data_IF_129755277420
#
_entry.id   IF_129755277420
#
_cell.length_a   1.000
_cell.length_b   1.000
_cell.length_c   1.000
_cell.angle_alpha   90.00
_cell.angle_beta   90.00
_cell.angle_gamma   90.00
#
_symmetry.space_group_name_H-M   'P 1'
#
loop_
_entity.id
_entity.type
_entity.pdbx_description
1 polymer ?
#
# COMPACT_ATOMS: atom_id res chain seq x y z
N UNK A 1 6.71 10.06 -16.06
CA UNK A 1 6.44 8.49 -16.11
C UNK A 1 7.92 8.06 -16.42
N UNK A 2 9.02 9.19 -16.77
CA UNK A 2 10.12 8.29 -17.82
C UNK A 2 11.67 8.69 -16.58
N UNK A 3 10.97 9.19 -15.58
CA UNK A 3 12.57 10.08 -15.08
C UNK A 3 12.77 9.01 -13.80
N UNK A 4 11.73 8.74 -13.14
CA UNK A 4 12.07 7.35 -12.04
C UNK A 4 12.76 6.51 -12.52
N UNK A 5 11.98 5.74 -13.80
CA UNK A 5 12.77 4.21 -14.02
C UNK A 5 14.28 4.49 -14.78
N UNK A 6 14.41 6.12 -15.28
CA UNK A 6 16.20 6.31 -15.94
C UNK A 6 16.89 6.14 -14.58
N UNK A 7 16.54 6.63 -13.56
CA UNK A 7 17.66 6.79 -12.43
C UNK A 7 17.57 5.77 -11.76
N UNK A 8 16.49 4.76 -11.50
CA UNK A 8 16.69 3.28 -11.07
C UNK A 8 17.76 2.51 -12.32
N UNK A 9 17.88 2.64 -13.10
CA UNK A 9 18.32 2.00 -14.09
C UNK A 9 19.86 2.41 -14.37
N UNK A 10 20.17 3.83 -14.05
CA UNK A 10 21.67 4.27 -14.15
C UNK A 10 22.10 3.80 -12.82
N UNK A 11 21.24 3.69 -11.60
CA UNK A 11 21.60 3.22 -10.31
C UNK A 11 22.22 1.74 -10.38
N UNK A 12 21.27 1.23 -10.85
CA UNK A 12 21.59 -0.29 -11.06
C UNK A 12 22.55 -0.42 -12.16
N UNK A 13 23.16 -0.10 -13.74
CA UNK A 13 24.51 0.23 -13.81
C UNK A 13 25.34 0.20 -13.16
N UNK A 14 25.45 1.96 -12.81
CA UNK A 14 26.98 2.08 -11.79
C UNK A 14 27.30 1.02 -11.13
N UNK A 15 25.57 0.01 -10.07
CA UNK A 15 26.50 -0.42 -8.91
C UNK A 15 26.70 -1.68 -9.74
N UNK A 16 26.27 -2.53 -10.87
CA UNK A 16 26.68 -3.38 -11.23
C UNK A 16 28.13 -2.98 -12.12
N UNK A 17 28.36 -2.04 -12.93
CA UNK A 17 29.93 -1.77 -12.87
C UNK A 17 30.97 -2.00 -11.94
N UNK A 18 30.35 -1.11 -10.61
CA UNK A 18 31.34 -0.93 -9.70
C UNK A 18 31.44 -2.93 -8.99
N UNK A 19 30.92 -3.34 -8.78
CA UNK A 19 30.82 -5.18 -8.62
C UNK A 19 31.58 -5.85 -9.98
N UNK A 20 31.60 -5.25 -10.67
CA UNK A 20 32.77 -6.35 -12.28
C UNK A 20 33.89 -5.58 -12.18
N UNK A 21 34.28 -4.04 -11.81
CA UNK A 21 34.92 -3.81 -11.56
C UNK A 21 36.00 -4.11 -10.70
N UNK A 22 35.69 -4.26 -9.18
CA UNK A 22 35.98 -4.83 -8.26
C UNK A 22 36.71 -6.44 -8.12
N UNK A 23 35.54 -7.02 -9.12
CA UNK A 23 35.71 -8.49 -9.45
C UNK A 23 36.94 -8.33 -10.24
N UNK A 24 37.13 -7.45 -11.06
CA UNK A 24 38.37 -7.47 -12.37
C UNK A 24 39.66 -7.07 -11.57
N UNK A 25 39.56 -6.29 -11.19
CA UNK A 25 41.19 -5.75 -10.01
C UNK A 25 41.46 -7.00 -8.97
N UNK A 26 40.75 -8.01 -8.81
CA UNK A 26 40.97 -9.12 -7.64
C UNK A 26 42.02 -10.31 -8.22
N UNK A 27 42.94 -10.31 -8.57
CA UNK A 27 43.72 -11.66 -8.88
C UNK A 27 44.04 -13.04 -7.68
N UNK A 28 42.61 -13.25 -6.84
CA UNK A 28 42.91 -14.22 -5.80
C UNK A 28 42.08 -14.69 -6.05
N UNK A 29 41.81 -15.95 -4.89
CA UNK A 29 41.12 -16.97 -5.54
C UNK A 29 39.85 -16.67 -5.08
N UNK A 30 39.30 -16.66 -6.03
CA UNK A 30 37.27 -16.46 -6.06
C UNK A 30 36.75 -16.54 -4.65
N UNK A 31 37.24 -17.55 -3.66
CA UNK A 31 36.14 -17.33 -2.28
C UNK A 31 36.49 -16.87 -2.03
N UNK A 32 37.51 -16.29 -1.90
CA UNK A 32 38.18 -15.03 -0.90
C UNK A 32 37.47 -13.63 -1.67
N UNK A 33 37.05 -13.53 -2.88
CA UNK A 33 36.92 -12.06 -3.43
C UNK A 33 35.33 -12.72 -3.41
N UNK A 34 34.64 -13.59 -3.50
CA UNK A 34 33.44 -13.98 -2.70
C UNK A 34 32.89 -13.30 -1.61
N UNK A 35 33.52 -13.43 -0.94
CA UNK A 35 33.63 -13.33 0.42
C UNK A 35 33.62 -11.51 0.53
N UNK A 36 34.83 -10.78 0.07
CA UNK A 36 34.73 -10.20 0.91
C UNK A 36 33.58 -9.25 -0.14
N UNK A 37 33.34 -9.16 -1.31
CA UNK A 37 32.19 -8.63 -2.11
C UNK A 37 31.05 -8.92 -1.29
N UNK A 38 30.55 -9.95 -1.47
CA UNK A 38 29.18 -10.26 -0.69
C UNK A 38 29.19 -9.92 0.78
N UNK A 39 30.05 -10.37 1.86
CA UNK A 39 30.09 -9.70 3.03
C UNK A 39 30.68 -7.87 3.37
N UNK A 40 31.53 -7.81 2.56
CA UNK A 40 31.92 -6.20 2.90
C UNK A 40 31.17 -5.18 1.98
N UNK A 41 30.54 -5.73 0.60
CA UNK A 41 29.42 -4.50 0.16
C UNK A 41 27.90 -4.85 -0.08
N UNK A 42 27.80 -6.16 -0.66
CA UNK A 42 26.08 -6.22 -0.59
C UNK A 42 25.39 -6.43 0.50
N UNK A 43 26.12 -6.89 2.00
CA UNK A 43 25.32 -7.21 2.62
C UNK A 43 25.02 -5.79 3.80
N UNK A 44 26.15 -4.69 3.64
CA UNK A 44 25.98 -3.67 4.46
C UNK A 44 24.79 -2.40 3.57
N UNK A 45 25.58 -2.58 2.10
CA UNK A 45 24.05 -1.94 1.36
C UNK A 45 22.54 -2.73 1.46
N UNK A 46 22.52 -3.76 1.83
CA UNK A 46 20.79 -4.57 1.43
C UNK A 46 20.53 -4.45 3.32
N UNK A 47 21.56 -4.06 4.21
CA UNK A 47 21.01 -3.54 5.36
C UNK A 47 21.12 -2.23 5.39
N UNK A 48 21.83 -1.36 4.60
CA UNK A 48 21.22 -0.15 4.87
C UNK A 48 20.18 0.19 3.90
N UNK A 49 19.43 -0.41 2.89
CA UNK A 49 18.02 -0.39 2.00
C UNK A 49 17.32 -0.48 2.99
N UNK A 50 17.39 -1.72 3.75
CA UNK A 50 16.08 -1.74 4.90
C UNK A 50 15.97 -1.05 5.62
N UNK A 51 16.91 -0.76 6.79
CA UNK A 51 17.17 0.26 7.65
C UNK A 51 16.33 1.80 7.02
N UNK A 52 16.97 2.10 5.52
CA UNK A 52 15.84 3.38 5.23
C UNK A 52 15.01 3.34 4.51
N UNK A 53 14.62 1.58 4.17
CA UNK A 53 12.90 1.52 4.29
C UNK A 53 11.86 1.39 5.41
N UNK A 54 12.75 1.01 6.60
CA UNK A 54 11.80 1.53 8.05
C UNK A 54 11.85 2.74 8.57
N UNK A 55 12.96 3.24 8.66
CA UNK A 55 12.87 4.75 9.51
C UNK A 55 11.96 5.37 8.85
N UNK A 56 11.45 5.57 7.81
CA UNK A 56 10.23 6.52 7.58
C UNK A 56 8.76 6.24 8.20
N UNK A 57 8.69 6.26 9.95
CA UNK A 57 8.25 7.60 10.37
C UNK A 57 8.47 7.27 12.32
N UNK A 58 8.99 6.36 12.45
CA UNK A 58 8.79 6.20 14.14
C UNK A 58 9.53 6.18 14.59
N UNK A 59 10.09 6.26 15.87
CA UNK A 59 11.32 6.16 16.98
C UNK A 59 11.23 4.92 17.41
N UNK A 60 10.23 4.36 17.70
CA UNK A 60 10.45 2.93 18.37
C UNK A 60 10.81 1.70 17.13
N UNK A 61 10.40 1.87 16.25
CA UNK A 61 11.15 1.09 14.77
C UNK A 61 12.44 1.48 14.67
N UNK A 62 13.29 3.09 15.05
CA UNK A 62 14.49 2.86 14.84
C UNK A 62 15.14 2.01 15.78
N UNK A 63 14.77 1.96 17.11
CA UNK A 63 15.53 1.14 18.05
C UNK A 63 15.92 -0.69 17.57
N UNK A 64 14.40 -1.13 16.89
CA UNK A 64 14.57 -2.11 16.40
C UNK A 64 15.52 -2.61 15.18
N UNK A 65 15.43 -1.82 14.27
CA UNK A 65 16.39 -1.86 12.95
C UNK A 65 17.52 -2.00 13.46
N UNK A 66 17.91 -0.89 14.47
CA UNK A 66 19.59 -0.93 14.79
C UNK A 66 19.76 -1.80 15.19
N UNK A 67 19.05 -2.79 16.25
CA UNK A 67 19.31 -3.61 17.55
C UNK A 67 19.40 -5.23 16.24
N UNK A 68 18.55 -5.24 15.45
CA UNK A 68 18.26 -6.40 14.21
C UNK A 68 19.55 -6.61 13.38
N UNK A 69 20.29 -5.21 13.30
CA UNK A 69 21.34 -5.24 12.49
C UNK A 69 22.69 -5.48 13.47
N UNK A 70 22.75 -4.80 14.58
CA UNK A 70 24.01 -5.44 15.02
C UNK A 70 23.88 -7.10 15.43
N UNK A 71 22.53 -7.75 15.61
CA UNK A 71 22.43 -8.83 15.78
C UNK A 71 23.37 -9.88 14.46
N UNK A 72 22.60 -9.26 13.30
CA UNK A 72 23.18 -9.74 12.02
C UNK A 72 24.51 -10.24 11.71
N UNK A 73 24.92 -8.39 12.29
CA UNK A 73 26.32 -8.15 12.13
C UNK A 73 27.18 -8.91 13.51
N UNK A 74 26.76 -9.30 14.27
CA UNK A 74 27.54 -10.16 15.63
C UNK A 74 27.49 -11.92 14.87
N UNK A 75 26.30 -12.40 14.39
CA UNK A 75 26.22 -13.52 13.83
C UNK A 75 26.96 -14.15 12.86
N UNK A 76 27.45 -13.20 11.90
CA UNK A 76 28.47 -12.99 10.92
C UNK A 76 30.02 -13.22 11.63
N UNK A 77 30.19 -12.23 12.23
CA UNK A 77 31.48 -12.02 12.69
C UNK A 77 31.79 -13.55 13.28
N UNK A 78 31.15 -13.81 14.69
CA UNK A 78 30.69 -15.11 15.29
C UNK A 78 30.62 -16.47 13.95
N UNK A 79 30.48 -16.26 12.88
CA UNK A 79 30.40 -17.36 11.78
C UNK A 79 31.89 -17.65 11.22
N UNK A 80 32.24 -16.61 11.17
CA UNK A 80 33.95 -16.01 10.46
C UNK A 80 34.85 -17.07 11.02
N UNK A 81 34.70 -17.60 12.27
CA UNK A 81 35.83 -18.20 13.20
C UNK A 81 35.78 -19.91 12.98
N UNK A 82 35.02 -20.61 12.20
CA UNK A 82 34.36 -21.57 12.25
C UNK A 82 34.06 -22.45 10.77
N UNK A 83 34.96 -23.64 10.17
CA UNK A 83 34.96 -24.22 9.68
C UNK A 83 34.64 -23.21 7.73
N UNK A 84 35.82 -23.76 7.08
CA UNK A 84 35.64 -23.11 5.30
C UNK A 84 34.47 -23.92 4.69
N UNK A 85 33.22 -23.79 4.75
CA UNK A 85 31.60 -23.85 3.89
C UNK A 85 32.46 -24.31 2.55
N UNK A 86 31.69 -25.74 2.31
CA UNK A 86 31.64 -26.25 1.33
C UNK A 86 31.17 -25.57 -0.10
N UNK A 87 31.80 -25.59 -1.32
CA UNK A 87 30.97 -24.74 -2.22
C UNK A 87 29.96 -24.98 -2.44
N UNK A 88 28.61 -25.57 -2.43
CA UNK A 88 27.66 -25.74 -2.32
C UNK A 88 26.73 -25.44 -1.08
N UNK A 89 27.18 -25.04 0.12
CA UNK A 89 26.34 -24.63 0.59
C UNK A 89 26.73 -22.59 0.59
N UNK A 90 27.90 -22.49 0.08
CA UNK A 90 28.11 -20.87 -0.42
C UNK A 90 27.25 -20.74 -1.61
N UNK A 91 27.16 -21.39 -2.53
CA UNK A 91 26.00 -21.38 -3.77
C UNK A 91 24.31 -21.57 -3.10
N UNK A 92 24.03 -22.10 -2.00
CA UNK A 92 22.46 -22.18 -1.61
C UNK A 92 22.70 -20.99 -0.59
N UNK A 93 23.21 -20.29 -0.14
CA UNK A 93 23.24 -18.95 0.15
C UNK A 93 23.21 -17.56 -0.65
N UNK A 94 23.91 -17.41 -1.29
CA UNK A 94 23.91 -16.61 -2.77
C UNK A 94 22.52 -17.03 -3.45
N UNK A 95 22.20 -17.78 -3.60
CA UNK A 95 20.77 -18.02 -4.12
C UNK A 95 19.14 -18.06 -3.40
N UNK A 96 19.74 -18.12 -2.00
CA UNK A 96 18.70 -17.54 -1.25
C UNK A 96 18.65 -16.28 -0.91
N UNK A 97 19.68 -15.75 -0.94
CA UNK A 97 19.80 -14.20 -0.40
C UNK A 97 19.31 -13.27 -1.66
N UNK A 98 19.07 -13.64 -3.15
CA UNK A 98 19.00 -13.17 -4.12
C UNK A 98 17.83 -13.67 -4.11
N UNK A 99 16.83 -14.80 -3.86
CA UNK A 99 15.60 -15.10 -3.78
C UNK A 99 15.00 -14.11 -2.72
N UNK A 100 15.32 -14.13 -1.39
CA UNK A 100 14.92 -12.63 -0.52
C UNK A 100 14.98 -11.42 -1.16
N UNK A 101 16.03 -10.98 -1.93
CA UNK A 101 16.20 -10.14 -2.04
C UNK A 101 15.07 -9.43 -3.07
N UNK A 102 14.99 -10.55 -3.84
CA UNK A 102 13.64 -10.34 -5.39
C UNK A 102 12.34 -9.93 -4.82
N UNK A 103 11.95 -11.23 -3.78
CA UNK A 103 11.00 -10.94 -3.13
C UNK A 103 10.59 -9.85 -2.07
N UNK A 104 11.59 -9.38 -1.30
CA UNK A 104 11.48 -7.82 -0.94
C UNK A 104 11.50 -6.84 -1.52
N UNK A 105 12.10 -6.42 -2.68
CA UNK A 105 11.39 -5.71 -3.68
C UNK A 105 10.22 -5.88 -4.43
N UNK A 106 9.66 -6.74 -4.88
CA UNK A 106 8.18 -6.75 -4.68
C UNK A 106 7.51 -6.84 -4.33
N UNK A 107 7.24 -7.38 -2.97
CA UNK A 107 6.68 -6.53 -1.57
C UNK A 107 6.37 -5.26 -1.66
N UNK A 108 8.13 -4.64 -1.25
CA UNK A 108 7.75 -3.00 -1.47
C UNK A 108 7.09 -2.42 -2.92
N UNK A 109 7.08 -3.21 -4.14
CA UNK A 109 6.92 -2.77 -5.12
C UNK A 109 5.12 -2.44 -4.77
N UNK A 110 4.61 -3.56 -4.38
CA UNK A 110 2.98 -3.61 -4.48
C UNK A 110 2.97 -2.74 -3.32
N UNK A 111 3.70 -2.71 -2.36
CA UNK A 111 3.14 -2.02 -1.15
C UNK A 111 3.16 -0.15 -1.70
N UNK A 112 3.75 0.14 -2.66
CA UNK A 112 4.24 1.48 -3.13
C UNK A 112 2.93 1.74 -3.85
N UNK A 113 2.55 0.72 -5.07
CA UNK A 113 1.55 0.52 -5.77
C UNK A 113 0.18 0.59 -5.27
N UNK A 114 0.17 0.05 -3.90
CA UNK A 114 -1.25 0.05 -2.85
C UNK A 114 -1.17 1.83 -2.57
N UNK A 115 -0.14 2.12 -1.91
CA UNK A 115 0.03 3.20 -0.94
C UNK A 115 0.02 4.53 -2.06
N UNK A 116 0.17 4.63 -3.40
CA UNK A 116 -0.64 5.52 -4.88
C UNK A 116 -1.92 5.16 -5.21
N UNK A 117 -2.23 4.01 -5.07
CA UNK A 117 -3.47 3.59 -5.13
C UNK A 117 -4.90 4.34 -4.08
N UNK A 118 -4.03 4.23 -2.97
CA UNK A 118 -5.25 4.66 -1.35
C UNK A 118 -4.80 6.46 -1.58
N UNK A 119 -3.88 6.88 -2.02
CA UNK A 119 -3.85 8.53 -1.94
C UNK A 119 -4.49 9.41 -3.26
N UNK A 120 -4.94 8.10 -4.63
CA UNK A 120 -5.37 8.90 -4.89
C UNK A 120 -7.59 8.70 -4.91
N UNK A 121 -7.87 7.79 -3.55
CA UNK A 121 -9.09 8.05 -3.13
C UNK A 121 -9.38 9.19 -3.00
N UNK A 122 -10.34 10.12 -3.30
CA UNK A 122 -10.60 11.44 -2.84
C UNK A 122 -11.79 11.25 -1.99
N UNK A 123 -11.77 12.16 -0.65
CA UNK A 123 -12.76 12.25 0.26
C UNK A 123 -13.75 13.34 -0.24
N UNK A 124 -15.17 12.99 -0.07
CA UNK A 124 -15.86 13.63 -0.23
C UNK A 124 -16.87 13.65 1.12
N UNK A 125 -17.70 14.61 1.27
CA UNK A 125 -18.30 14.60 2.64
C UNK A 125 -20.03 14.82 2.40
N UNK A 126 -20.73 14.11 3.13
CA UNK A 126 -21.80 13.60 3.02
C UNK A 126 -23.08 15.07 3.51
N UNK A 127 -23.46 15.72 2.60
CA UNK A 127 -24.62 17.10 3.35
C UNK A 127 -26.00 16.47 4.00
N UNK A 128 -26.04 15.17 3.03
CA UNK A 128 -27.69 15.05 3.72
C UNK A 128 -27.84 13.60 3.43
N UNK A 129 -28.17 13.01 4.29
CA UNK A 129 -29.11 11.30 4.41
C UNK A 129 -30.76 11.31 4.79
N UNK A 130 -31.35 11.15 3.73
CA UNK A 130 -33.12 11.46 3.97
C UNK A 130 -33.78 10.00 3.23
N UNK A 131 -34.84 10.07 4.21
CA UNK A 131 -35.80 8.62 3.65
C UNK A 131 -36.98 9.71 2.98
N UNK A 132 -37.57 9.65 1.89
CA UNK A 132 -38.51 10.19 1.04
C UNK A 132 -40.01 9.84 1.44
N UNK A 133 -40.66 10.18 1.16
CA UNK A 133 -41.84 10.05 0.63
C UNK A 133 -42.30 8.49 0.22
N UNK A 134 -42.17 8.06 -0.80
CA UNK A 134 -41.67 6.56 -1.12
C UNK A 134 -40.88 5.38 -0.39
N UNK A 135 -40.41 5.94 0.87
CA UNK A 135 -39.77 5.40 1.37
C UNK A 135 -37.81 4.60 0.51
N UNK A 136 -37.63 5.71 -0.34
CA UNK A 136 -36.24 5.54 -0.90
C UNK A 136 -35.50 6.27 0.00
N UNK A 137 -33.75 5.65 0.28
CA UNK A 137 -32.80 6.42 1.15
C UNK A 137 -32.04 7.19 -0.28
N UNK A 138 -31.96 8.22 0.06
CA UNK A 138 -31.15 9.55 -0.76
C UNK A 138 -30.17 9.77 0.55
N UNK A 139 -28.85 9.75 -0.52
CA UNK A 139 -27.64 9.93 0.16
C UNK A 139 -27.35 11.60 -0.48
N UNK A 140 -27.03 12.99 -0.51
CA UNK A 140 -26.35 13.85 -1.14
C UNK A 140 -24.75 14.19 -0.64
N UNK A 141 -23.96 14.25 -1.97
CA UNK A 141 -22.83 14.89 -1.24
C UNK A 141 -22.55 15.98 -1.12
N UNK A 142 -22.04 16.84 -0.69
CA UNK A 142 -21.78 18.52 -0.24
C UNK A 142 -21.26 19.16 -1.55
N UNK A 143 -20.46 18.82 -2.43
CA UNK A 143 -20.17 19.23 -4.07
C UNK A 143 -20.29 18.54 -5.14
N UNK A 144 -19.64 17.00 -5.09
CA UNK A 144 -19.65 16.08 -5.60
C UNK A 144 -21.08 16.35 -6.84
N UNK A 145 -20.82 15.62 -8.00
CA UNK A 145 -21.70 15.39 -8.87
C UNK A 145 -21.26 13.90 -9.61
N UNK A 146 -22.26 12.90 -9.40
CA UNK A 146 -21.91 11.57 -9.65
C UNK A 146 -23.24 11.56 -10.94
N UNK A 147 -23.33 12.30 -12.00
CA UNK A 147 -24.27 11.93 -13.23
C UNK A 147 -24.19 10.78 -14.06
N UNK A 148 -22.74 10.09 -14.35
CA UNK A 148 -22.39 9.02 -15.00
C UNK A 148 -22.90 7.70 -13.94
N UNK A 149 -22.94 7.30 -13.09
CA UNK A 149 -23.14 6.55 -11.71
C UNK A 149 -23.71 5.21 -12.48
N UNK A 150 -24.89 5.92 -13.32
CA UNK A 150 -26.21 4.47 -13.65
C UNK A 150 -25.50 3.71 -14.92
N UNK A 151 -24.13 4.33 -15.42
CA UNK A 151 -23.68 3.11 -16.31
C UNK A 151 -22.67 2.10 -15.46
N UNK A 152 -22.39 2.57 -14.32
CA UNK A 152 -22.42 1.38 -13.24
C UNK A 152 -22.65 0.56 -13.82
N UNK A 153 -21.33 -0.49 -13.06
CA UNK A 153 -22.29 -1.96 -12.66
C UNK A 153 -22.88 -1.84 -11.69
N UNK A 154 -23.10 -1.23 -10.19
CA UNK A 154 -23.88 -0.89 -9.32
C UNK A 154 -25.41 -0.29 -9.22
N UNK A 155 -26.24 -0.68 -9.29
CA UNK A 155 -28.06 -0.21 -9.47
C UNK A 155 -28.01 1.00 -8.55
N UNK A 156 -27.37 1.66 -8.42
CA UNK A 156 -27.40 3.02 -7.96
C UNK A 156 -27.73 4.28 -9.44
N UNK A 157 -28.59 5.04 -8.80
CA UNK A 157 -28.97 5.97 -9.49
C UNK A 157 -28.59 7.58 -8.93
N UNK A 158 -28.54 8.55 -10.08
CA UNK A 158 -28.47 9.84 -9.46
C UNK A 158 -29.75 11.16 -10.33
N UNK A 159 -30.14 11.26 -8.99
CA UNK A 159 -31.38 13.00 -9.39
C UNK A 159 -30.38 14.13 -9.59
N UNK A 160 -30.31 14.48 -11.40
CA UNK A 160 -29.73 15.61 -11.21
C UNK A 160 -30.39 16.42 -10.83
N UNK A 161 -31.53 17.38 -10.48
CA UNK A 161 -32.45 18.07 -9.75
C UNK A 161 -31.95 18.55 -8.40
N UNK A 162 -31.79 17.02 -7.80
CA UNK A 162 -31.88 17.55 -6.27
C UNK A 162 -30.27 16.81 -5.83
N UNK A 163 -29.57 16.56 -6.72
CA UNK A 163 -28.24 15.84 -6.59
C UNK A 163 -28.17 14.55 -5.41
N UNK A 164 -28.65 13.93 -5.75
CA UNK A 164 -29.00 12.82 -4.43
C UNK A 164 -28.33 11.45 -5.31
N UNK A 165 -27.53 10.83 -4.95
CA UNK A 165 -27.61 9.29 -5.32
C UNK A 165 -28.84 8.51 -4.36
N UNK A 166 -29.25 7.79 -5.17
CA UNK A 166 -30.43 6.71 -4.77
C UNK A 166 -30.71 5.24 -5.18
N UNK A 167 -30.82 4.39 -4.63
CA UNK A 167 -31.13 3.11 -4.86
C UNK A 167 -33.11 3.26 -5.48
N UNK A 168 -33.14 2.52 -6.94
CA UNK A 168 -34.27 2.98 -8.02
C UNK A 168 -35.08 2.24 -7.40
N UNK A 169 -35.17 0.66 -6.28
CA UNK A 169 -35.35 0.09 -6.50
C UNK A 169 -36.20 -0.48 -4.83
N UNK A 170 -36.52 0.27 -4.41
CA UNK A 170 -36.61 0.44 -2.19
C UNK A 170 -36.82 -1.21 -2.00
N UNK A 171 -37.95 -1.73 -2.69
CA UNK A 171 -38.33 -3.15 -2.28
C UNK A 171 -37.40 -3.61 -2.29
N UNK A 172 -36.99 -4.02 -2.73
CA UNK A 172 -35.67 -5.16 -2.82
C UNK A 172 -34.27 -4.99 -2.01
N UNK A 173 -34.18 -3.75 -1.22
CA UNK A 173 -33.37 -3.99 -0.55
C UNK A 173 -33.33 -3.38 0.84
N UNK A 174 -32.50 -3.69 2.01
CA UNK A 174 -32.76 -2.75 3.12
C UNK A 174 -32.18 -1.44 3.25
N UNK A 175 -32.65 -0.05 3.72
CA UNK A 175 -31.86 0.98 4.12
C UNK A 175 -30.27 0.98 4.47
N UNK A 176 -29.78 -0.20 5.00
CA UNK A 176 -28.76 -0.48 5.28
C UNK A 176 -27.70 -0.85 4.38
N UNK A 177 -28.22 -2.21 3.49
CA UNK A 177 -27.97 -2.45 2.13
C UNK A 177 -27.46 -1.58 0.74
N UNK A 178 -28.60 -0.48 0.94
CA UNK A 178 -28.88 0.51 0.15
C UNK A 178 -27.76 1.24 0.37
N UNK A 179 -27.26 1.88 1.62
CA UNK A 179 -26.48 2.87 2.07
C UNK A 179 -25.30 1.96 1.40
N UNK A 180 -24.71 0.72 1.95
CA UNK A 180 -23.85 0.52 1.52
C UNK A 180 -23.34 0.16 0.16
N UNK A 181 -24.58 0.02 -0.70
CA UNK A 181 -24.18 -0.16 -2.46
C UNK A 181 -24.08 1.34 -2.58
N UNK A 182 -24.61 2.47 -2.11
CA UNK A 182 -24.50 3.65 -2.67
C UNK A 182 -22.66 4.34 -2.48
N UNK A 183 -21.76 3.77 -1.40
CA UNK A 183 -20.65 3.94 -0.85
C UNK A 183 -20.02 3.30 -1.95
N UNK A 184 -20.03 1.93 -1.85
CA UNK A 184 -19.37 1.29 -3.28
C UNK A 184 -19.46 1.34 -4.14
N UNK A 185 -20.47 2.15 -4.89
CA UNK A 185 -20.37 2.05 -6.15
C UNK A 185 -19.93 3.99 -6.34
N UNK A 186 -20.03 4.73 -6.06
CA UNK A 186 -19.51 6.07 -5.29
C UNK A 186 -17.61 5.33 -5.36
N UNK A 187 -17.37 4.71 -4.17
CA UNK A 187 -16.14 4.38 -4.36
C UNK A 187 -15.34 3.27 -5.68
N UNK A 188 -16.43 2.73 -6.22
CA UNK A 188 -15.75 1.75 -7.57
C UNK A 188 -15.57 2.19 -8.35
N UNK A 189 -16.61 3.24 -8.86
CA UNK A 189 -16.45 4.12 -10.54
C UNK A 189 -15.96 5.06 -10.03
N UNK A 190 -15.68 6.58 -8.74
CA UNK A 190 -15.34 7.08 -8.92
C UNK A 190 -14.07 7.59 -7.72
N UNK A 191 -13.37 6.98 -7.55
CA UNK A 191 -12.12 6.86 -7.12
C UNK A 191 -12.50 7.24 -5.50
N UNK A 192 -13.93 7.57 -5.14
CA UNK A 192 -14.53 8.51 -4.02
C UNK A 192 -15.21 8.19 -2.92
N UNK A 193 -14.38 8.12 -1.94
CA UNK A 193 -15.07 7.70 -0.02
C UNK A 193 -15.90 8.81 0.09
N UNK A 194 -17.19 8.54 -0.30
CA UNK A 194 -18.35 9.88 1.05
C UNK A 194 -17.83 9.20 2.55
N UNK A 195 -17.99 10.28 2.88
CA UNK A 195 -17.97 10.58 4.55
C UNK A 195 -18.57 11.35 5.27
N UNK A 196 -19.37 10.79 6.22
CA UNK A 196 -20.46 11.72 7.44
C UNK A 196 -19.22 12.53 7.99
N UNK A 197 -19.93 13.83 8.47
CA UNK A 197 -19.46 15.12 9.15
C UNK A 197 -20.68 15.23 10.33
N UNK A 198 -20.02 16.33 11.27
CA UNK A 198 -20.69 16.74 12.03
C UNK A 198 -22.31 17.60 11.37
N UNK A 199 -21.41 18.24 10.11
CA UNK A 199 -22.33 18.78 9.69
C UNK A 199 -23.65 18.11 8.87
N UNK A 200 -23.51 16.80 8.96
CA UNK A 200 -24.51 16.01 7.93
C UNK A 200 -25.89 16.21 8.42
N UNK A 201 -26.66 16.82 7.71
CA UNK A 201 -28.04 16.57 7.84
C UNK A 201 -29.27 15.58 7.25
N UNK A 202 -29.85 14.88 8.85
CA UNK A 202 -30.62 13.79 8.59
C UNK A 202 -31.90 13.56 8.56
N UNK A 203 -32.61 13.87 7.81
CA UNK A 203 -34.26 14.50 7.55
C UNK A 203 -34.77 12.70 7.38
N UNK A 204 -35.79 12.95 8.09
CA UNK A 204 -36.63 11.22 8.03
C UNK A 204 -36.12 9.73 8.46
N UNK A 205 -34.93 10.04 9.43
CA UNK A 205 -34.16 8.44 9.35
C UNK A 205 -34.24 8.16 10.75
N UNK A 206 -35.25 6.89 10.65
CA UNK A 206 -34.98 6.46 11.93
C UNK A 206 -33.64 5.99 12.70
N UNK A 207 -34.29 5.88 14.12
CA UNK A 207 -32.75 6.02 15.41
C UNK A 207 -31.84 4.75 14.57
N UNK A 208 -32.47 3.99 14.52
CA UNK A 208 -32.03 1.99 14.28
C UNK A 208 -31.04 2.52 13.43
N UNK A 209 -31.58 2.75 12.01
CA UNK A 209 -30.81 3.35 10.67
C UNK A 209 -29.48 4.07 10.75
N UNK A 210 -30.05 5.24 11.55
CA UNK A 210 -29.35 6.49 11.82
C UNK A 210 -27.70 6.01 12.34
N UNK A 211 -28.33 5.07 13.44
CA UNK A 211 -26.93 4.51 14.42
C UNK A 211 -25.99 2.90 13.52
N UNK A 212 -26.23 2.51 12.66
CA UNK A 212 -26.07 1.66 11.70
C UNK A 212 -25.16 2.10 10.79
N UNK A 213 -25.53 3.53 10.50
CA UNK A 213 -24.98 4.03 9.41
C UNK A 213 -23.82 4.89 10.29
N UNK A 214 -24.15 5.65 11.65
CA UNK A 214 -22.63 5.93 12.26
C UNK A 214 -21.70 4.83 12.96
N UNK A 215 -22.29 3.75 12.99
CA UNK A 215 -21.40 2.79 13.91
C UNK A 215 -20.23 2.20 12.12
N UNK A 216 -20.91 2.31 10.77
CA UNK A 216 -20.09 2.04 9.67
C UNK A 216 -19.07 3.15 9.50
N UNK A 217 -19.02 4.37 9.65
CA UNK A 217 -18.20 5.60 9.38
C UNK A 217 -17.10 6.02 10.07
N UNK A 218 -17.14 5.21 11.66
CA UNK A 218 -16.19 5.48 12.48
C UNK A 218 -14.99 4.06 12.21
N UNK A 219 -14.83 4.03 11.26
CA UNK A 219 -13.82 2.79 10.76
C UNK A 219 -13.11 3.17 9.84
#
# INVERSE_FOLDING_TARGET
MNNVYQDLKINFLKLAGAILFVGFLYRGDFQEMFRVILWGIVLPLFVGIIVNFFIKDDKQTKKISITVCLIILALIIFRSNSISPSPLILMAFAWGSLVLFLLGTLVINILLLFKKYLNRIKIENIAEIKIDSSGRLFVRPEKRIFDLIYKGVYPVSWDDNNKFLYYPNPEKMTYMETYSEILAAVLNEYDCRLKLTPNTVWVNIPDNIKKFILSRDLV
#
